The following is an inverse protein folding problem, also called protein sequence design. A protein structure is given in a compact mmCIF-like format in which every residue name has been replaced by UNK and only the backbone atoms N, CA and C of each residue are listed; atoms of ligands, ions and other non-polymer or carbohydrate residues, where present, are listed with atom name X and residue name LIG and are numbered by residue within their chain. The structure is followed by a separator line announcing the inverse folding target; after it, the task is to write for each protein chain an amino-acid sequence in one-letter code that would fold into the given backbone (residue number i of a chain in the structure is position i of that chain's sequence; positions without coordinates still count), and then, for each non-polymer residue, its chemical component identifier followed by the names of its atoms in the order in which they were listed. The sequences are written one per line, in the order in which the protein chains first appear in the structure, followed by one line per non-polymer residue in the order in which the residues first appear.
data_IF_915049755074
#
_entry.id   IF_915049755074
#
_cell.length_a   1.000
_cell.length_b   1.000
_cell.length_c   1.000
_cell.angle_alpha   90.00
_cell.angle_beta   90.00
_cell.angle_gamma   90.00
#
_symmetry.space_group_name_H-M   'P 1'
#
loop_
_entity.id
_entity.type
_entity.pdbx_description
1 polymer ?
#
# COMPACT_ATOMS: atom_id res chain seq x y z
N UNK A 1 -3.98 22.03 -2.91
CA UNK A 1 -3.72 20.18 -3.22
C UNK A 1 -3.17 19.79 -1.91
N UNK A 2 -4.17 19.13 -1.18
CA UNK A 2 -3.34 18.43 -0.16
C UNK A 2 -2.35 17.60 -0.25
N UNK A 3 -1.37 18.07 -0.01
CA UNK A 3 -0.27 17.00 0.30
C UNK A 3 -0.17 15.66 1.25
N UNK A 4 0.11 14.60 0.43
CA UNK A 4 0.10 13.86 1.06
C UNK A 4 1.03 13.45 2.34
N UNK A 5 1.19 13.46 3.92
CA UNK A 5 2.43 13.88 4.52
C UNK A 5 3.21 12.85 4.55
N UNK A 6 4.76 12.78 4.73
CA UNK A 6 5.38 11.70 5.26
C UNK A 6 5.52 11.69 6.58
N UNK A 7 5.62 11.09 7.30
CA UNK A 7 6.03 10.52 8.89
C UNK A 7 7.28 10.11 9.18
N UNK A 8 8.34 10.67 9.71
CA UNK A 8 9.61 10.38 10.21
C UNK A 8 9.15 9.63 11.40
N UNK A 9 10.09 8.47 11.77
CA UNK A 9 10.10 8.16 13.34
C UNK A 9 11.64 7.64 13.46
N UNK A 10 11.96 7.28 14.38
CA UNK A 10 13.30 7.11 14.80
C UNK A 10 14.03 5.70 14.17
N UNK A 11 12.59 5.06 13.57
CA UNK A 11 13.10 3.35 12.69
C UNK A 11 12.43 2.97 11.62
N UNK A 12 11.48 4.41 11.21
CA UNK A 12 10.55 4.26 9.70
C UNK A 12 9.87 5.48 9.22
N UNK A 13 9.78 5.54 7.65
CA UNK A 13 9.40 6.43 7.16
C UNK A 13 8.16 6.04 6.68
N UNK A 14 6.70 6.42 7.07
CA UNK A 14 5.82 6.22 6.21
C UNK A 14 5.17 7.39 5.31
N UNK A 15 5.23 7.31 4.13
CA UNK A 15 5.47 7.83 2.89
C UNK A 15 4.32 7.88 2.04
N UNK A 16 3.87 8.27 1.08
CA UNK A 16 2.98 7.96 -0.05
C UNK A 16 3.37 6.86 -0.84
N UNK A 17 2.19 6.31 -1.16
CA UNK A 17 2.92 4.75 -1.71
C UNK A 17 3.51 5.66 -3.65
N UNK A 18 4.40 4.41 -4.20
CA UNK A 18 4.51 5.02 -5.12
C UNK A 18 4.73 3.87 -6.50
N UNK A 19 5.04 3.86 -7.78
CA UNK A 19 4.54 2.40 -8.71
C UNK A 19 5.51 1.95 -8.37
N UNK A 20 6.98 2.46 -7.90
CA UNK A 20 8.18 1.25 -7.39
C UNK A 20 7.75 0.45 -6.30
N UNK A 21 6.42 0.66 -5.83
CA UNK A 21 6.44 -0.14 -4.23
C UNK A 21 5.47 -1.68 -4.68
N UNK A 22 5.28 -1.42 -6.03
CA UNK A 22 4.30 -2.47 -6.43
C UNK A 22 5.64 -4.21 -6.65
N UNK A 23 6.09 -4.12 -6.71
CA UNK A 23 6.94 -5.30 -6.79
C UNK A 23 6.90 -5.92 -5.25
N UNK A 24 7.68 -5.34 -4.06
CA UNK A 24 7.49 -5.24 -2.97
C UNK A 24 5.84 -5.57 -2.26
N UNK A 25 4.77 -4.76 -2.31
CA UNK A 25 3.58 -5.28 -2.82
C UNK A 25 3.17 -6.47 -3.17
N UNK A 26 3.39 -6.79 -4.73
CA UNK A 26 2.88 -8.30 -5.06
C UNK A 26 3.76 -9.17 -4.29
N UNK A 27 4.90 -8.90 -3.83
CA UNK A 27 5.45 -10.29 -3.10
C UNK A 27 4.80 -10.26 -1.36
N UNK A 28 4.35 -8.93 -0.93
CA UNK A 28 3.57 -9.19 0.21
C UNK A 28 2.51 -10.22 0.55
N UNK A 29 1.39 -9.79 -0.76
CA UNK A 29 0.40 -9.46 -1.15
C UNK A 29 -0.58 -11.33 -1.41
N UNK A 30 0.84 -11.96 -2.23
CA UNK A 30 1.12 -13.66 -2.70
C UNK A 30 1.13 -14.29 -1.34
N UNK A 31 1.87 -13.61 -0.37
CA UNK A 31 1.97 -14.59 0.81
C UNK A 31 0.85 -14.85 1.63
N UNK A 32 0.69 -16.35 1.76
CA UNK A 32 -0.55 -16.99 2.53
C UNK A 32 -0.61 -16.76 3.60
N UNK A 33 0.56 -16.41 4.71
CA UNK A 33 1.02 -16.00 6.09
C UNK A 33 0.46 -14.72 6.53
N UNK A 34 0.20 -13.51 5.44
CA UNK A 34 0.38 -12.41 5.49
C UNK A 34 -1.54 -12.27 5.16
N UNK A 35 -2.04 -12.88 4.22
CA UNK A 35 -3.22 -12.59 3.88
C UNK A 35 -3.98 -13.59 5.15
N UNK A 36 -4.01 -14.63 5.79
CA UNK A 36 -4.72 -15.76 6.05
C UNK A 36 -5.52 -14.86 6.78
N UNK A 37 -5.40 -13.64 7.86
CA UNK A 37 -6.66 -12.97 8.82
C UNK A 37 -7.17 -11.61 7.72
N UNK A 38 -6.58 -11.37 6.47
CA UNK A 38 -7.44 -10.35 5.87
C UNK A 38 -7.72 -10.25 4.58
N UNK A 39 -8.50 -11.82 4.05
CA UNK A 39 -9.18 -12.22 2.80
C UNK A 39 -8.93 -13.92 2.70
N UNK A 40 -7.85 -14.24 3.55
CA UNK A 40 -7.52 -15.53 3.06
C UNK A 40 -7.22 -16.48 2.10
N UNK A 41 -7.19 -15.56 0.98
CA UNK A 41 -6.79 -15.89 -0.51
C UNK A 41 -5.52 -14.88 -0.88
N UNK A 42 -4.14 -15.28 -1.18
CA UNK A 42 -3.05 -15.11 -1.81
C UNK A 42 -3.46 -13.64 -3.09
N UNK A 43 -3.22 -12.94 -3.27
CA UNK A 43 -3.74 -11.93 -4.22
C UNK A 43 -2.82 -12.18 -5.81
N UNK A 44 -3.69 -12.29 -6.60
CA UNK A 44 -2.90 -12.16 -8.13
C UNK A 44 -2.18 -10.68 -7.94
N UNK A 45 -1.81 -10.82 -9.14
CA UNK A 45 -1.15 -9.47 -9.90
C UNK A 45 -1.52 -8.41 -10.19
N UNK A 46 -3.16 -8.54 -10.71
CA UNK A 46 -3.51 -7.53 -10.76
C UNK A 46 -4.99 -6.97 -9.94
N UNK A 47 -5.33 -7.98 -9.22
CA UNK A 47 -5.60 -7.49 -7.61
C UNK A 47 -4.79 -6.21 -6.76
N UNK A 48 -3.61 -6.36 -6.38
CA UNK A 48 -2.22 -6.25 -6.18
C UNK A 48 -1.94 -4.70 -6.67
N UNK A 49 -2.30 -5.15 -8.08
CA UNK A 49 -2.45 -3.67 -8.85
C UNK A 49 -3.07 -2.65 -8.47
N UNK A 50 -4.81 -2.84 -8.87
CA UNK A 50 -5.79 -1.69 -8.34
C UNK A 50 -5.52 -1.55 -6.70
N UNK A 51 -4.90 -2.71 -6.05
CA UNK A 51 -4.76 -2.17 -4.07
C UNK A 51 -3.92 -1.41 -4.12
N UNK A 52 -3.16 -0.94 -5.23
CA UNK A 52 -1.78 0.05 -4.73
C UNK A 52 -2.34 1.17 -5.45
N UNK A 53 -2.80 1.12 -6.88
CA UNK A 53 -3.81 2.54 -7.03
C UNK A 53 -4.84 2.91 -6.23
N UNK A 54 -5.72 2.20 -5.18
CA UNK A 54 -6.11 2.51 -4.50
C UNK A 54 -6.05 3.60 -3.08
N UNK A 55 -4.35 2.51 -2.98
CA UNK A 55 -3.71 3.34 -1.89
C UNK A 55 -3.95 5.12 -2.19
N UNK A 56 -2.58 4.70 -3.29
CA UNK A 56 -2.14 6.69 -3.45
C UNK A 56 -3.19 6.60 -3.67
N UNK A 57 -4.64 6.80 -4.54
CA UNK A 57 -5.75 7.13 -4.76
C UNK A 57 -6.77 7.81 -3.55
N UNK A 58 -6.69 7.17 -2.82
CA UNK A 58 -7.35 7.54 -1.52
C UNK A 58 -6.66 8.86 -0.62
N UNK A 59 -5.50 9.12 -0.90
CA UNK A 59 -5.19 10.70 -0.37
C UNK A 59 -5.13 11.64 -1.23
N UNK A 60 -5.13 11.21 -2.84
CA UNK A 60 -5.83 12.12 -3.51
C UNK A 60 -6.97 12.77 -3.68
N UNK A 61 -7.88 12.25 -3.23
CA UNK A 61 -9.56 12.09 -3.34
C UNK A 61 -9.75 12.34 -1.99
N UNK A 62 -9.59 11.80 -0.55
CA UNK A 62 -10.02 12.05 0.45
C UNK A 62 -9.13 12.63 1.70
N UNK A 63 -8.17 13.21 1.00
CA UNK A 63 -7.13 13.88 1.82
C UNK A 63 -6.38 12.67 3.14
N UNK A 64 -6.50 11.12 3.33
CA UNK A 64 -6.06 10.40 4.03
C UNK A 64 -5.99 8.87 3.51
N UNK A 65 -5.77 7.95 4.13
CA UNK A 65 -5.18 6.65 3.35
C UNK A 65 -3.65 6.02 3.62
N UNK A 66 -3.86 4.88 3.09
CA UNK A 66 -2.33 4.53 3.49
C UNK A 66 -1.67 4.44 3.34
N UNK A 67 -0.55 4.56 4.02
CA UNK A 67 0.95 4.62 3.70
C UNK A 67 2.20 3.50 3.30
N UNK A 68 2.90 3.87 2.99
CA UNK A 68 4.04 2.45 2.24
C UNK A 68 5.15 2.98 3.87
N UNK A 69 5.71 2.36 3.97
CA UNK A 69 7.22 2.21 4.66
C UNK A 69 7.97 1.80 3.83
#
# INVERSE_FOLDING_TARGET
MTYTPTLETARLTLRPHHVDDYAACRSLWADAQVVQHIGGVPQDAQAVWFRLLRYAGMWAMLGYGMWAI
#
